data_IF_082656251687
#
_entry.id   IF_082656251687
#
_cell.length_a   1.000
_cell.length_b   1.000
_cell.length_c   1.000
_cell.angle_alpha   90.00
_cell.angle_beta   90.00
_cell.angle_gamma   90.00
#
_symmetry.space_group_name_H-M   'P 1'
#
loop_
_entity.id
_entity.type
_entity.pdbx_description
1 polymer ?
#
# COMPACT_ATOMS: atom_id res chain seq x y z
N UNK A 1 2.97 -15.42 18.84
CA UNK A 1 2.43 -15.97 18.16
C UNK A 1 1.20 -15.41 17.85
N UNK A 2 0.38 -15.62 18.78
CA UNK A 2 -1.99 -15.30 18.38
C UNK A 2 -1.86 -14.28 18.26
N UNK A 3 -1.17 -13.41 18.59
CA UNK A 3 -1.50 -11.42 18.08
C UNK A 3 -0.35 -11.86 17.14
N UNK A 4 0.58 -11.90 16.47
CA UNK A 4 0.53 -11.80 14.94
C UNK A 4 0.05 -12.18 13.95
N UNK A 5 -0.70 -13.49 13.93
CA UNK A 5 -1.38 -14.02 12.96
C UNK A 5 -2.93 -13.41 13.35
N UNK A 6 -3.43 -12.53 14.21
CA UNK A 6 -4.55 -11.62 14.28
C UNK A 6 -4.30 -10.70 13.44
N UNK A 7 -2.87 -9.84 13.60
CA UNK A 7 -2.73 -8.17 12.90
C UNK A 7 -1.72 -8.76 11.78
N UNK A 8 -1.58 -9.67 11.13
CA UNK A 8 -0.52 -10.24 10.12
C UNK A 8 -0.77 -10.89 9.30
N UNK A 9 -2.44 -11.75 9.23
CA UNK A 9 -2.85 -12.23 8.67
C UNK A 9 -3.65 -12.05 7.27
N UNK A 10 -3.86 -12.43 5.49
CA UNK A 10 -4.56 -11.95 5.06
C UNK A 10 -6.21 -11.23 5.52
N UNK A 11 -5.94 -10.14 5.38
CA UNK A 11 -7.10 -9.26 5.83
C UNK A 11 -8.42 -9.90 6.20
N UNK A 12 -9.83 -9.64 6.56
CA UNK A 12 -10.92 -10.34 5.93
C UNK A 12 -11.18 -10.08 4.67
N UNK A 13 -12.59 -10.46 5.08
CA UNK A 13 -13.20 -10.56 3.59
C UNK A 13 -13.99 -8.76 3.52
N UNK A 14 -13.69 -8.07 3.97
CA UNK A 14 -14.10 -6.48 4.37
C UNK A 14 -13.12 -5.51 3.98
N UNK A 15 -11.70 -6.23 3.67
CA UNK A 15 -10.47 -5.51 3.33
C UNK A 15 -11.00 -3.81 2.27
N UNK A 16 -11.58 -4.40 0.96
CA UNK A 16 -11.77 -3.12 0.09
C UNK A 16 -12.73 -1.77 1.00
N UNK A 17 -13.48 -2.54 2.05
CA UNK A 17 -14.70 -1.41 2.17
C UNK A 17 -13.46 -0.32 3.57
N UNK A 18 -13.17 -0.90 4.17
CA UNK A 18 -11.68 -0.87 5.01
C UNK A 18 -10.95 -0.15 4.50
N UNK A 19 -10.28 -0.64 3.42
CA UNK A 19 -9.33 0.85 2.20
C UNK A 19 -10.13 1.92 2.02
N UNK A 20 -11.13 1.75 1.35
CA UNK A 20 -12.13 2.70 1.05
C UNK A 20 -12.41 4.06 2.25
N UNK A 21 -13.14 3.41 3.29
CA UNK A 21 -13.43 4.20 4.21
C UNK A 21 -11.91 5.15 5.07
N UNK A 22 -10.46 4.09 5.04
CA UNK A 22 -9.76 4.58 5.89
C UNK A 22 -8.93 5.89 4.29
N UNK A 23 -9.32 5.85 3.75
CA UNK A 23 -8.36 6.55 2.44
C UNK A 23 -9.46 7.67 1.91
N UNK A 24 -10.26 7.83 2.31
CA UNK A 24 -11.25 8.57 2.10
C UNK A 24 -11.18 9.90 2.87
N UNK A 25 -10.14 9.68 3.94
CA UNK A 25 -9.63 10.80 5.07
C UNK A 25 -8.47 11.62 3.74
N UNK A 26 -7.85 10.94 2.98
CA UNK A 26 -6.23 11.23 2.35
C UNK A 26 -6.49 12.58 1.51
N UNK A 27 -5.59 13.38 2.28
CA UNK A 27 -5.43 14.24 1.58
C UNK A 27 -4.26 14.43 0.35
N UNK A 28 -3.38 13.70 -0.15
CA UNK A 28 -2.95 13.42 -1.61
C UNK A 28 -1.21 14.00 -1.36
N UNK A 29 -1.19 13.78 -0.19
CA UNK A 29 0.13 14.69 0.08
C UNK A 29 1.42 14.01 -0.52
N UNK A 30 1.26 12.62 -0.62
CA UNK A 30 2.61 11.83 -1.75
C UNK A 30 3.53 11.43 -0.75
N UNK A 31 3.21 11.70 0.71
CA UNK A 31 4.34 11.47 1.85
C UNK A 31 4.73 10.03 1.96
N UNK A 32 3.39 8.91 1.35
CA UNK A 32 3.55 7.53 1.21
C UNK A 32 4.17 7.23 0.56
N UNK A 33 4.45 7.74 -0.55
CA UNK A 33 5.01 7.22 -1.84
C UNK A 33 6.82 7.86 -1.59
N UNK A 34 6.54 8.95 -1.77
CA UNK A 34 8.29 9.87 -1.21
C UNK A 34 9.17 8.92 -0.61
N UNK A 35 8.76 8.05 0.33
CA UNK A 35 9.37 7.74 1.96
C UNK A 35 9.25 6.21 1.53
N UNK A 36 9.35 5.41 0.54
CA UNK A 36 9.12 4.32 -0.02
C UNK A 36 10.32 3.45 -0.32
N UNK A 37 11.31 2.76 0.34
CA UNK A 37 12.34 2.66 0.11
C UNK A 37 12.55 1.70 -1.01
N UNK A 38 11.38 0.98 -1.56
CA UNK A 38 11.09 0.10 -3.11
C UNK A 38 10.48 0.82 -4.21
N UNK A 39 10.05 2.27 -3.73
CA UNK A 39 9.70 3.28 -5.04
C UNK A 39 10.90 4.15 -5.54
N UNK A 40 11.10 4.46 -6.60
CA UNK A 40 12.14 5.59 -7.25
C UNK A 40 11.02 6.07 -8.47
N UNK A 41 10.80 7.08 -7.36
CA UNK A 41 9.53 8.18 -8.11
C UNK A 41 10.09 9.11 -9.05
N UNK A 42 9.95 8.88 -10.30
CA UNK A 42 9.66 10.08 -11.29
C UNK A 42 8.57 11.35 -10.72
N UNK A 43 9.22 12.59 -10.34
CA UNK A 43 7.97 13.03 -9.84
C UNK A 43 7.02 13.88 -10.91
N UNK A 44 8.10 13.70 -12.06
CA UNK A 44 6.93 14.79 -13.36
C UNK A 44 6.21 13.78 -13.56
N UNK A 45 6.28 12.36 -13.32
CA UNK A 45 5.19 11.06 -13.85
C UNK A 45 4.14 10.75 -12.51
N UNK A 46 4.59 11.40 -11.31
CA UNK A 46 3.81 11.47 -10.03
C UNK A 46 2.85 12.13 -10.23
N UNK A 47 3.24 13.49 -10.49
CA UNK A 47 2.01 14.70 -10.00
C UNK A 47 1.54 14.79 -11.58
N UNK A 48 1.68 14.13 -12.73
CA UNK A 48 0.80 14.49 -14.04
C UNK A 48 -0.58 13.74 -13.69
N UNK A 49 -1.37 14.92 -14.48
CA UNK A 49 -2.96 14.61 -14.10
C UNK A 49 -2.96 13.03 -14.90
N UNK A 50 -4.11 12.04 -14.52
CA UNK A 50 -4.14 11.19 -15.18
C UNK A 50 -5.99 11.67 -15.76
N UNK A 51 -6.61 10.91 -16.32
CA UNK A 51 -7.93 10.54 -16.57
C UNK A 51 -8.24 9.71 -15.28
N UNK A 52 -7.84 9.27 -14.51
CA UNK A 52 -8.59 8.58 -13.68
C UNK A 52 -7.77 9.08 -12.18
N UNK A 53 -6.57 10.04 -11.90
CA UNK A 53 -6.65 10.81 -11.03
C UNK A 53 -5.83 12.22 -11.38
N UNK A 54 -6.99 12.93 -11.03
CA UNK A 54 -7.14 14.08 -11.88
C UNK A 54 -5.95 15.53 -10.53
N UNK A 55 -5.86 16.30 -11.20
CA UNK A 55 -5.19 17.40 -10.31
C UNK A 55 -6.67 18.16 -9.45
N UNK A 56 -6.15 18.77 -8.18
CA UNK A 56 -7.47 19.25 -7.43
C UNK A 56 -8.46 18.69 -6.55
N UNK A 57 -8.40 17.26 -7.05
CA UNK A 57 -9.05 16.63 -6.03
C UNK A 57 -8.08 16.12 -4.60
N UNK A 58 -9.79 16.39 -3.79
CA UNK A 58 -9.23 15.71 -2.16
C UNK A 58 -10.77 15.89 -2.06
N UNK A 59 -10.83 14.32 -0.89
CA UNK A 59 -9.93 13.12 -0.70
C UNK A 59 -9.47 12.61 -2.36
N UNK A 60 -8.31 11.66 -2.86
CA UNK A 60 -8.12 11.73 -4.08
C UNK A 60 -9.01 10.57 -4.96
N UNK A 61 -9.12 10.55 -6.09
CA UNK A 61 -9.85 9.07 -6.45
C UNK A 61 -9.10 8.32 -6.13
N UNK A 62 -10.20 7.47 -5.82
CA UNK A 62 -9.47 5.65 -5.05
C UNK A 62 -9.29 5.22 -5.61
N UNK A 63 -8.49 5.45 -6.78
CA UNK A 63 -7.20 4.58 -8.25
C UNK A 63 -6.06 5.39 -7.57
N UNK A 64 -6.20 6.64 -7.22
CA UNK A 64 -4.57 6.97 -6.43
C UNK A 64 -4.21 5.55 -5.71
N UNK A 65 -5.20 5.41 -4.64
CA UNK A 65 -4.75 3.99 -3.79
C UNK A 65 -4.30 3.09 -4.24
N UNK A 66 -5.48 2.82 -5.20
CA UNK A 66 -4.97 1.42 -6.14
C UNK A 66 -4.40 1.36 -7.05
N UNK A 67 -3.65 2.21 -7.34
CA UNK A 67 -2.33 2.28 -8.18
C UNK A 67 -1.26 2.16 -7.20
N UNK A 68 -1.37 2.71 -6.61
CA UNK A 68 -0.32 2.69 -5.66
C UNK A 68 0.00 1.55 -4.77
N UNK A 69 -1.59 0.78 -3.90
CA UNK A 69 -0.92 -1.12 -3.82
C UNK A 69 -0.83 -1.55 -4.87
N UNK A 70 -1.20 -1.80 -6.17
CA UNK A 70 -0.82 -2.15 -6.92
C UNK A 70 0.91 -2.50 -7.43
N UNK A 71 1.12 -1.43 -7.22
CA UNK A 71 2.80 -0.92 -7.51
C UNK A 71 3.88 -1.47 -6.68
N UNK A 72 3.13 -1.48 -5.52
CA UNK A 72 4.12 -2.39 -4.41
C UNK A 72 3.90 -3.70 -3.91
N UNK A 73 2.86 -4.24 -4.62
CA UNK A 73 2.38 -5.75 -4.00
C UNK A 73 2.94 -6.32 -4.07
N UNK A 74 3.87 -7.10 -4.57
CA UNK A 74 5.23 -7.54 -4.76
C UNK A 74 6.35 -7.21 -3.95
N UNK A 75 6.46 -5.95 -3.85
CA UNK A 75 8.01 -5.67 -3.48
C UNK A 75 7.87 -5.07 -2.09
N UNK A 76 6.63 -4.91 -1.64
CA UNK A 76 6.68 -4.20 -0.27
C UNK A 76 7.80 -5.13 1.05
N UNK A 77 8.05 -4.28 1.25
CA UNK A 77 9.21 -5.46 2.35
C UNK A 77 8.12 -4.93 4.05
N UNK A 78 7.36 -4.48 4.12
CA UNK A 78 6.58 -4.22 5.60
C UNK A 78 7.69 -2.83 6.60
N UNK A 79 8.80 -2.05 5.41
CA UNK A 79 8.85 -1.17 6.45
C UNK A 79 8.14 -0.07 7.10
N UNK A 80 6.72 0.21 7.04
CA UNK A 80 6.24 1.38 8.16
C UNK A 80 5.86 2.56 7.84
N UNK A 81 6.76 2.97 7.16
CA UNK A 81 6.97 4.23 6.84
C UNK A 81 6.03 5.01 5.94
N UNK A 82 5.15 4.14 5.55
CA UNK A 82 4.03 4.98 4.47
C UNK A 82 2.90 5.40 5.62
N UNK A 83 2.62 4.63 6.88
CA UNK A 83 1.80 4.80 7.99
C UNK A 83 1.98 5.81 9.23
N UNK A 84 3.37 5.72 9.26
CA UNK A 84 4.59 6.38 10.10
C UNK A 84 4.29 7.95 9.74
N UNK A 85 4.69 7.92 8.14
CA UNK A 85 4.60 9.71 7.90
C UNK A 85 3.55 10.32 7.45
N UNK A 86 2.00 9.06 8.13
CA UNK A 86 0.61 9.62 7.16
C UNK A 86 0.01 10.70 7.97
N UNK A 87 -0.16 12.02 7.79
CA UNK A 87 -0.57 13.01 8.65
C UNK A 87 -2.25 12.59 9.54
N UNK A 88 -2.12 11.57 8.25
CA UNK A 88 -3.70 11.66 8.64
C UNK A 88 -3.96 10.03 9.73
N UNK A 89 -3.12 9.48 10.05
CA UNK A 89 -2.69 8.38 10.58
C UNK A 89 -3.58 7.07 9.73
N UNK A 90 -3.40 6.76 8.55
CA UNK A 90 -4.13 6.10 7.57
C UNK A 90 -3.23 4.46 7.57
N UNK A 91 -3.61 3.51 7.62
CA UNK A 91 -3.25 2.12 8.24
C UNK A 91 -2.53 1.73 7.20
N UNK A 92 -1.51 2.40 6.22
CA UNK A 92 -1.36 2.13 5.05
C UNK A 92 -0.09 0.61 4.91
N UNK A 93 0.38 0.74 5.85
CA UNK A 93 1.45 -0.48 5.97
C UNK A 93 0.66 -1.61 6.68
N UNK A 94 -0.40 -1.63 7.15
CA UNK A 94 -1.75 -2.71 7.18
C UNK A 94 -1.77 -3.26 5.42
N UNK A 95 -2.33 -2.17 4.92
CA UNK A 95 -3.00 -2.36 3.64
C UNK A 95 -1.82 -3.38 2.93
N UNK A 96 -0.58 -2.58 2.75
CA UNK A 96 0.21 -3.05 1.81
C UNK A 96 0.72 -4.55 2.12
N UNK A 97 1.09 -4.44 3.33
CA UNK A 97 0.67 -6.25 3.77
C UNK A 97 0.39 -6.93 3.44
N UNK A 98 -1.08 -6.18 4.05
CA UNK A 98 -2.42 -7.74 3.93
C UNK A 98 -2.01 -8.51 2.17
N UNK A 99 -1.95 -6.94 1.72
CA UNK A 99 -2.12 -7.39 -0.17
C UNK A 99 -0.66 -7.93 -0.79
N UNK A 100 0.04 -7.93 -0.12
CA UNK A 100 1.75 -8.48 -0.26
C UNK A 100 1.62 -10.51 0.38
N UNK A 101 1.37 -10.77 1.31
CA UNK A 101 0.75 -11.94 2.04
C UNK A 101 -0.73 -12.59 1.07
N UNK A 102 -1.45 -11.90 0.56
CA UNK A 102 -2.21 -12.46 -0.06
C UNK A 102 -1.29 -13.06 -1.43
N UNK A 103 -0.94 -12.44 -1.86
CA UNK A 103 -0.07 -12.24 -3.11
C UNK A 103 0.69 -13.27 -3.25
N UNK A 104 1.73 -13.82 -1.58
CA UNK A 104 2.45 -14.61 -1.88
C UNK A 104 2.05 -16.19 -1.64
N UNK A 105 0.52 -16.18 -0.65
CA UNK A 105 -0.02 -17.20 -0.76
C UNK A 105 -0.96 -17.54 -1.76
N UNK A 106 -1.08 -17.28 -2.99
CA UNK A 106 -1.56 -17.37 -4.06
C UNK A 106 -0.11 -17.75 -5.36
N UNK A 107 0.73 -17.22 -5.46
CA UNK A 107 1.62 -17.35 -6.17
C UNK A 107 3.45 -17.27 -5.55
N UNK A 108 3.83 -18.63 -6.06
CA UNK A 108 5.23 -18.99 -5.82
C UNK A 108 6.30 -18.17 -6.44
N UNK A 109 7.05 -17.23 -5.78
CA UNK A 109 7.89 -16.46 -6.33
C UNK A 109 9.21 -16.98 -7.47
N UNK A 110 8.93 -16.22 -8.23
CA UNK A 110 9.68 -16.42 -9.63
C UNK A 110 11.11 -16.74 -9.45
N UNK A 111 11.93 -16.13 -8.07
CA UNK A 111 13.18 -16.19 -7.77
C UNK A 111 13.02 -17.22 -7.00
N UNK A 112 11.84 -18.30 -6.70
CA UNK A 112 12.32 -19.25 -5.52
C UNK A 112 12.13 -18.73 -4.22
N UNK A 113 12.46 -19.59 -3.32
CA UNK A 113 11.66 -19.23 -2.14
C UNK A 113 12.79 -18.57 -1.30
N UNK A 114 12.88 -18.09 -0.27
CA UNK A 114 14.11 -17.39 0.17
C UNK A 114 15.01 -17.81 1.02
N UNK A 115 15.63 -18.00 0.74
CA UNK A 115 17.01 -18.81 1.15
C UNK A 115 16.72 -18.79 2.89
N UNK A 116 16.51 -17.61 3.73
CA UNK A 116 16.35 -17.16 5.04
C UNK A 116 15.23 -17.53 5.33
N UNK A 117 15.00 -18.10 6.87
CA UNK A 117 13.54 -18.52 7.45
C UNK A 117 13.58 -17.24 8.44
N UNK A 118 12.45 -16.66 9.07
CA UNK A 118 12.40 -15.92 10.07
C UNK A 118 12.12 -16.65 10.98
#
# INVERSE_FOLDING_TARGET
>A
EKWRKKDFSALSGDLWDSIREETSRCIKCYSCIENCPVCLPNEAELKKATTMVPNGQIPPNPMFHMRRFAHISDSCINCGQCEELCPMDIPLALFSHAIRTEGDATYNPKLGSAPYKN
#
